data_IF_639600052065
#
_entry.id   IF_639600052065
#
_cell.length_a   1.000
_cell.length_b   1.000
_cell.length_c   1.000
_cell.angle_alpha   90.00
_cell.angle_beta   90.00
_cell.angle_gamma   90.00
#
_symmetry.space_group_name_H-M   'P 1'
#
loop_
_entity.id
_entity.type
_entity.pdbx_description
1 polymer ?
#
# COMPACT_ATOMS: atom_id res chain seq x y z
N UNK A 1 -14.18 -39.66 49.68
CA UNK A 1 -13.92 -39.69 48.51
C UNK A 1 -15.19 -38.71 47.71
N UNK A 2 -16.36 -39.04 48.22
CA UNK A 2 -17.09 -37.98 47.51
C UNK A 2 -16.89 -36.78 46.92
N UNK A 3 -16.34 -35.66 47.87
CA UNK A 3 -15.38 -34.46 47.66
C UNK A 3 -14.28 -34.46 46.32
N UNK A 4 -13.52 -35.33 46.48
CA UNK A 4 -12.98 -35.28 45.22
C UNK A 4 -13.79 -35.14 43.96
N UNK A 5 -14.67 -36.00 43.80
CA UNK A 5 -15.20 -36.42 42.39
C UNK A 5 -16.39 -35.22 42.13
N UNK A 6 -16.81 -34.57 43.21
CA UNK A 6 -17.14 -33.38 43.00
C UNK A 6 -16.49 -32.19 42.17
N UNK A 7 -15.38 -32.07 43.10
CA UNK A 7 -14.03 -30.97 42.29
C UNK A 7 -13.97 -31.29 40.69
N UNK A 8 -13.21 -32.87 40.85
CA UNK A 8 -13.15 -33.12 39.38
C UNK A 8 -13.92 -32.97 38.10
N UNK A 9 -15.51 -33.10 38.73
CA UNK A 9 -16.66 -32.78 38.13
C UNK A 9 -16.71 -31.10 37.21
N UNK A 10 -16.51 -30.32 38.88
CA UNK A 10 -16.79 -29.13 38.02
C UNK A 10 -16.31 -28.68 37.58
N UNK A 11 -14.42 -28.78 37.34
CA UNK A 11 -13.26 -28.47 36.85
C UNK A 11 -13.28 -29.18 35.15
N UNK A 12 -13.80 -30.04 35.43
CA UNK A 12 -13.89 -30.26 33.99
C UNK A 12 -15.07 -29.50 33.04
N UNK A 13 -16.66 -29.07 33.90
CA UNK A 13 -17.64 -28.05 32.89
C UNK A 13 -16.82 -26.96 32.64
N UNK A 14 -16.46 -26.34 33.69
CA UNK A 14 -15.65 -25.36 33.57
C UNK A 14 -14.86 -25.32 32.49
N UNK A 15 -13.61 -26.15 32.11
CA UNK A 15 -12.81 -26.27 30.94
C UNK A 15 -13.71 -26.71 29.39
N UNK A 16 -14.88 -27.42 29.73
CA UNK A 16 -15.22 -27.34 28.92
C UNK A 16 -16.26 -25.93 28.43
N UNK A 17 -16.44 -25.23 28.80
CA UNK A 17 -17.09 -23.81 28.81
C UNK A 17 -15.95 -23.00 28.21
N UNK A 18 -14.88 -22.78 28.78
CA UNK A 18 -13.58 -22.06 28.27
C UNK A 18 -13.16 -22.55 27.15
N UNK A 19 -13.56 -23.89 26.66
CA UNK A 19 -13.16 -24.26 25.46
C UNK A 19 -14.09 -23.77 24.41
N UNK A 20 -15.45 -23.91 25.01
CA UNK A 20 -16.28 -23.61 24.19
C UNK A 20 -16.89 -22.07 23.89
N UNK A 21 -16.35 -20.76 25.28
CA UNK A 21 -16.30 -19.94 24.70
C UNK A 21 -15.21 -19.43 24.17
N UNK A 22 -13.64 -20.17 24.15
CA UNK A 22 -12.42 -19.40 23.43
C UNK A 22 -12.45 -20.36 22.19
N UNK A 23 -13.17 -20.98 21.76
CA UNK A 23 -13.70 -21.61 20.06
C UNK A 23 -14.40 -20.63 19.84
N UNK A 24 -15.71 -20.30 20.13
CA UNK A 24 -16.65 -19.19 19.86
C UNK A 24 -15.82 -17.51 19.17
N UNK A 25 -15.09 -17.26 20.61
CA UNK A 25 -14.40 -15.97 20.38
C UNK A 25 -13.72 -15.97 19.24
N UNK A 26 -12.91 -16.93 19.06
CA UNK A 26 -11.97 -17.11 17.77
C UNK A 26 -12.65 -17.16 16.27
N UNK A 27 -14.09 -17.85 16.40
CA UNK A 27 -14.22 -18.18 15.00
C UNK A 27 -15.29 -17.29 14.85
N UNK A 28 -16.14 -16.13 15.54
CA UNK A 28 -17.23 -15.28 15.87
C UNK A 28 -17.47 -14.40 14.80
N UNK A 29 -17.69 -13.56 14.25
CA UNK A 29 -17.96 -12.72 13.05
C UNK A 29 -17.11 -11.11 13.89
N UNK A 30 -17.64 -10.94 14.89
CA UNK A 30 -16.51 -10.29 15.42
C UNK A 30 -15.49 -10.15 16.36
N UNK A 31 -14.99 -11.43 16.48
CA UNK A 31 -13.79 -11.99 17.22
C UNK A 31 -12.65 -11.03 16.70
N UNK A 32 -11.02 -11.93 17.01
CA UNK A 32 -10.15 -11.68 16.89
C UNK A 32 -9.73 -11.92 15.09
N UNK A 33 -10.61 -12.96 14.35
CA UNK A 33 -10.02 -12.61 12.98
C UNK A 33 -10.07 -11.65 12.60
N UNK A 34 -11.59 -11.43 12.65
CA UNK A 34 -12.03 -10.29 11.50
C UNK A 34 -11.20 -8.76 12.24
N UNK A 35 -11.07 -8.31 13.29
CA UNK A 35 -10.26 -7.43 13.86
C UNK A 35 -9.05 -7.78 12.75
N UNK A 36 -8.10 -8.91 12.87
CA UNK A 36 -7.20 -9.01 12.28
C UNK A 36 -6.97 -8.64 10.84
N UNK A 37 -7.93 -9.15 9.47
CA UNK A 37 -8.77 -8.63 8.65
C UNK A 37 -8.79 -7.08 8.29
N UNK A 38 -9.56 -6.98 9.16
CA UNK A 38 -9.84 -5.37 9.11
C UNK A 38 -8.98 -4.35 9.38
N UNK A 39 -7.74 -4.79 10.34
CA UNK A 39 -6.71 -4.60 10.44
C UNK A 39 -5.45 -4.76 9.30
N UNK A 40 -5.38 -5.76 8.10
CA UNK A 40 -4.70 -6.35 7.11
C UNK A 40 -5.22 -5.27 5.85
N UNK A 41 -6.57 -4.91 5.74
CA UNK A 41 -7.18 -4.24 4.89
C UNK A 41 -7.48 -2.09 4.94
N UNK A 42 -7.29 -2.14 5.86
CA UNK A 42 -6.63 -1.09 6.49
C UNK A 42 -5.13 -0.46 6.26
N UNK A 43 -4.13 -1.28 6.34
CA UNK A 43 -3.06 -1.37 5.87
C UNK A 43 -2.59 -0.88 4.54
N UNK A 44 -3.07 -2.40 3.90
CA UNK A 44 -3.24 -2.08 2.55
C UNK A 44 -4.15 -0.93 1.54
N UNK A 45 -4.79 -0.47 2.18
CA UNK A 45 -5.04 0.90 1.68
C UNK A 45 -4.56 1.87 2.39
N UNK A 46 -4.20 1.91 3.20
CA UNK A 46 -2.72 3.46 3.79
C UNK A 46 -1.69 3.18 2.72
N UNK A 47 -1.13 1.56 2.35
CA UNK A 47 0.31 1.73 1.60
C UNK A 47 -0.30 1.88 -0.32
N UNK A 48 -1.78 1.92 -0.84
CA UNK A 48 -2.05 2.48 -1.53
C UNK A 48 -2.40 4.07 -1.88
N UNK A 49 -2.61 4.52 -0.65
CA UNK A 49 -2.96 5.85 -0.56
C UNK A 49 -1.17 6.18 -0.20
N UNK A 50 -0.38 6.00 0.25
CA UNK A 50 1.26 6.16 0.55
C UNK A 50 1.97 6.22 -0.78
N UNK A 51 1.47 5.34 -1.98
CA UNK A 51 2.02 4.90 -3.42
C UNK A 51 1.87 6.19 -3.94
N UNK A 52 -0.08 6.27 -4.15
CA UNK A 52 -0.36 7.17 -5.14
C UNK A 52 -0.05 8.66 -4.83
N UNK A 53 0.07 9.01 -3.37
CA UNK A 53 0.99 10.21 -3.08
C UNK A 53 2.07 10.63 -3.27
N UNK A 54 2.83 9.54 -3.25
CA UNK A 54 4.34 9.45 -4.06
C UNK A 54 4.25 9.50 -5.67
N UNK A 55 3.63 9.05 -6.05
CA UNK A 55 3.36 9.09 -7.61
C UNK A 55 3.06 10.44 -8.05
N UNK A 56 2.11 10.95 -7.18
CA UNK A 56 1.54 12.43 -7.52
C UNK A 56 2.52 13.65 -7.34
N UNK A 57 3.52 13.31 -6.26
CA UNK A 57 4.84 14.07 -6.30
C UNK A 57 5.47 13.73 -7.10
N UNK A 58 6.08 12.71 -7.99
CA UNK A 58 7.01 12.29 -8.56
C UNK A 58 6.16 12.92 -9.99
N UNK A 59 5.05 12.87 -10.64
CA UNK A 59 4.69 13.40 -11.48
C UNK A 59 4.52 15.14 -11.63
N UNK A 60 4.48 15.47 -10.52
CA UNK A 60 4.30 16.73 -10.05
C UNK A 60 5.66 17.60 -10.45
N UNK A 61 6.58 16.72 -9.90
CA UNK A 61 7.76 17.17 -10.44
C UNK A 61 8.72 17.35 -11.83
N UNK A 62 8.08 16.19 -12.13
CA UNK A 62 8.59 16.11 -13.75
C UNK A 62 6.98 17.37 -14.71
N UNK A 63 6.54 17.34 -13.93
CA UNK A 63 5.63 18.19 -14.87
C UNK A 63 6.47 19.58 -14.71
N UNK A 64 7.06 20.31 -13.40
CA UNK A 64 7.71 21.32 -13.21
C UNK A 64 8.87 21.67 -14.38
N UNK A 65 9.67 20.18 -14.23
CA UNK A 65 10.61 20.26 -14.72
C UNK A 65 10.92 20.38 -16.64
N UNK A 66 9.28 19.51 -16.95
CA UNK A 66 8.64 19.68 -18.68
C UNK A 66 8.31 21.59 -18.70
N UNK A 67 7.81 22.09 -18.27
CA UNK A 67 7.20 23.48 -18.07
C UNK A 67 8.21 24.28 -17.93
N UNK A 68 9.43 24.19 -16.90
CA UNK A 68 10.66 25.24 -17.07
C UNK A 68 11.50 25.09 -18.56
N UNK A 69 11.51 23.57 -18.66
CA UNK A 69 12.48 23.89 -20.24
C UNK A 69 11.72 23.51 -21.21
N UNK A 70 11.31 24.58 -22.20
CA UNK A 70 10.47 24.04 -23.56
C UNK A 70 11.65 23.23 -24.55
N UNK A 71 12.67 22.40 -24.43
CA UNK A 71 12.83 21.35 -25.16
C UNK A 71 13.29 20.15 -24.50
N UNK A 72 12.59 20.09 -23.43
CA UNK A 72 13.22 18.81 -22.16
C UNK A 72 12.39 17.41 -23.25
N UNK A 73 10.93 18.21 -23.22
CA UNK A 73 10.00 16.78 -24.05
C UNK A 73 10.60 16.40 -24.98
N UNK A 74 11.12 17.35 -26.24
CA UNK A 74 11.73 16.94 -27.34
C UNK A 74 12.72 15.88 -27.10
N UNK A 75 13.93 16.45 -25.93
CA UNK A 75 15.10 15.59 -25.44
C UNK A 75 14.59 14.12 -25.26
N UNK A 76 13.37 13.98 -24.16
CA UNK A 76 12.98 12.71 -23.17
C UNK A 76 12.83 11.46 -24.48
N UNK A 77 12.03 12.64 -25.36
CA UNK A 77 11.36 11.60 -26.48
C UNK A 77 12.37 11.22 -27.70
N UNK A 78 12.72 11.78 -27.78
CA UNK A 78 14.37 11.59 -28.65
C UNK A 78 15.46 10.31 -27.80
N UNK A 79 15.71 11.03 -26.38
CA UNK A 79 16.21 9.19 -25.89
C UNK A 79 15.44 8.20 -25.99
N UNK A 80 14.33 8.25 -25.32
CA UNK A 80 13.45 7.09 -25.02
C UNK A 80 13.37 6.59 -26.52
N UNK A 81 13.03 6.98 -27.46
CA UNK A 81 12.81 6.15 -29.06
C UNK A 81 13.96 6.17 -29.23
N UNK A 82 15.24 5.92 -29.14
CA UNK A 82 16.40 6.04 -29.73
C UNK A 82 16.89 6.87 -31.32
N UNK A 83 15.69 8.28 -31.32
CA UNK A 83 15.75 8.61 -32.74
C UNK A 83 17.25 9.65 -32.63
N UNK A 84 18.12 9.51 -31.51
CA UNK A 84 18.99 10.59 -31.86
C UNK A 84 20.72 9.85 -33.20
N UNK A 85 20.83 10.25 -33.22
CA UNK A 85 22.08 9.87 -34.51
C UNK A 85 23.56 10.81 -33.77
N UNK A 86 24.48 9.79 -33.33
CA UNK A 86 25.49 10.35 -33.06
C UNK A 86 26.11 11.73 -33.47
N UNK A 87 25.51 12.84 -33.42
CA UNK A 87 26.43 14.34 -34.61
C UNK A 87 25.51 14.97 -34.80
N UNK A 88 23.68 15.29 -34.57
CA UNK A 88 23.14 16.12 -34.19
C UNK A 88 23.49 16.64 -33.68
N UNK A 89 22.90 18.29 -34.05
CA UNK A 89 23.93 19.65 -32.89
C UNK A 89 21.53 20.14 -33.26
N UNK A 90 21.83 20.70 -31.84
CA UNK A 90 20.79 21.02 -31.47
C UNK A 90 20.59 22.77 -31.97
N UNK A 91 19.76 23.10 -33.25
CA UNK A 91 19.81 24.56 -33.34
C UNK A 91 18.41 25.15 -32.70
N UNK A 92 19.97 26.11 -31.23
CA UNK A 92 18.15 27.11 -30.84
C UNK A 92 17.99 27.96 -31.74
N UNK A 93 16.66 28.29 -31.98
CA UNK A 93 16.47 29.42 -32.53
C UNK A 93 15.61 30.93 -31.67
N UNK A 94 16.64 31.25 -31.29
CA UNK A 94 15.95 32.51 -30.47
C UNK A 94 14.81 33.64 -30.91
N UNK A 95 13.46 33.57 -30.59
CA UNK A 95 12.73 34.28 -31.29
C UNK A 95 12.85 35.43 -30.80
N UNK A 96 13.85 36.20 -30.98
CA UNK A 96 14.30 37.98 -30.95
C UNK A 96 14.04 38.77 -32.11
N UNK A 97 13.56 37.48 -33.53
CA UNK A 97 13.69 38.30 -34.32
C UNK A 97 11.99 37.87 -35.41
N UNK A 98 10.81 38.88 -34.64
CA UNK A 98 10.10 38.77 -35.28
C UNK A 98 9.04 39.97 -34.62
#
# INVERSE_FOLDING_TARGET
MVISFRIRALLGLLALETLGFGTWYLVSDGGVRSALALRSECRDVEEKVTSARSDIEHIQKDLIIWQSEPFFVERYAREKLAMSRPGDKILFIDDECA
#
